data_IF_579105402557
#
_entry.id   IF_579105402557
#
_cell.length_a   1.000
_cell.length_b   1.000
_cell.length_c   1.000
_cell.angle_alpha   90.00
_cell.angle_beta   90.00
_cell.angle_gamma   90.00
#
_symmetry.space_group_name_H-M   'P 1'
#
loop_
_entity.id
_entity.type
_entity.pdbx_description
1 polymer ?
#
# COMPACT_ATOMS: atom_id res chain seq x y z
N UNK A 1 -12.13 -11.01 -20.96
CA UNK A 1 -12.68 -10.68 -19.90
C UNK A 1 -14.10 -10.74 -19.35
N UNK A 2 -14.85 -11.84 -19.36
CA UNK A 2 -15.94 -12.34 -19.21
C UNK A 2 -16.54 -12.16 -18.07
N UNK A 3 -15.84 -11.15 -16.73
CA UNK A 3 -16.16 -10.96 -15.64
C UNK A 3 -15.96 -9.48 -15.50
N UNK A 4 -16.74 -8.33 -16.35
CA UNK A 4 -16.63 -7.11 -16.24
C UNK A 4 -15.75 -6.06 -16.16
N UNK A 5 -14.92 -6.82 -15.29
CA UNK A 5 -13.58 -5.88 -14.80
C UNK A 5 -13.33 -4.91 -15.95
N UNK A 6 -13.31 -3.76 -15.21
CA UNK A 6 -12.81 -2.33 -16.29
C UNK A 6 -11.42 -1.69 -15.76
N UNK A 7 -10.78 -2.19 -14.63
CA UNK A 7 -9.39 -2.50 -13.89
C UNK A 7 -9.11 -3.48 -14.00
N UNK A 8 -7.66 -3.07 -14.17
CA UNK A 8 -6.43 -4.14 -13.35
C UNK A 8 -4.91 -3.73 -13.00
N UNK A 9 -4.76 -4.20 -11.43
CA UNK A 9 -3.53 -3.53 -10.63
C UNK A 9 -3.07 -4.77 -10.79
N UNK A 10 -1.53 -4.09 -11.17
CA UNK A 10 -0.34 -5.28 -11.84
C UNK A 10 0.91 -5.06 -10.59
N UNK A 11 1.17 -6.14 -9.90
CA UNK A 11 2.53 -5.92 -8.83
C UNK A 11 3.43 -5.93 -10.08
N UNK A 12 4.42 -4.82 -10.13
CA UNK A 12 5.60 -4.74 -10.38
C UNK A 12 7.14 -4.99 -10.06
N UNK A 13 7.01 -4.77 -8.38
CA UNK A 13 7.88 -4.91 -7.77
C UNK A 13 8.10 -4.40 -6.41
N UNK A 14 9.35 -4.03 -6.16
CA UNK A 14 9.64 -2.93 -4.53
C UNK A 14 10.68 -2.76 -4.86
N UNK A 15 11.15 -1.73 -3.62
CA UNK A 15 12.47 -0.94 -4.08
C UNK A 15 13.76 -1.28 -4.04
N UNK A 16 13.44 -3.33 -4.08
CA UNK A 16 14.86 -3.45 -4.67
C UNK A 16 15.00 -4.49 -6.20
N UNK A 17 13.45 -4.41 -6.62
CA UNK A 17 13.24 -4.43 -7.93
C UNK A 17 12.17 -4.29 -8.30
N UNK A 18 12.59 -4.60 -10.08
CA UNK A 18 10.93 -4.23 -10.76
C UNK A 18 11.31 -5.30 -11.80
N UNK A 19 10.08 -5.44 -11.97
CA UNK A 19 9.65 -6.14 -13.42
C UNK A 19 9.68 -5.33 -14.81
N UNK A 20 10.73 -4.73 -14.98
CA UNK A 20 10.87 -4.16 -15.71
C UNK A 20 12.40 -4.31 -16.77
N UNK A 21 12.72 -4.15 -18.02
CA UNK A 21 14.09 -5.17 -18.64
C UNK A 21 15.23 -3.67 -18.22
N UNK A 22 14.90 -2.48 -17.87
CA UNK A 22 15.48 -1.73 -17.65
C UNK A 22 15.15 -0.94 -16.40
N UNK A 23 16.42 -0.76 -15.61
CA UNK A 23 16.24 0.24 -14.42
C UNK A 23 17.17 1.68 -14.32
N UNK A 24 16.77 2.31 -13.91
CA UNK A 24 17.87 3.35 -13.09
C UNK A 24 19.43 2.89 -13.07
N UNK A 25 20.41 3.48 -13.18
CA UNK A 25 21.92 3.43 -13.27
C UNK A 25 21.78 3.55 -11.73
N UNK A 26 22.88 3.21 -10.63
CA UNK A 26 22.92 3.80 -9.38
C UNK A 26 21.61 4.39 -8.58
N UNK A 27 20.75 3.98 -8.79
CA UNK A 27 19.40 3.87 -7.55
C UNK A 27 19.34 2.46 -7.07
N UNK A 28 20.17 1.59 -6.96
CA UNK A 28 20.16 0.64 -6.00
C UNK A 28 18.48 -0.44 -6.25
N UNK A 29 18.08 0.06 -7.37
CA UNK A 29 17.08 -0.97 -7.91
C UNK A 29 18.31 -2.42 -8.58
N UNK A 30 17.29 -3.45 -8.88
CA UNK A 30 17.86 -4.46 -10.10
C UNK A 30 16.74 -4.97 -10.95
N UNK A 31 16.61 -5.27 -11.92
CA UNK A 31 15.82 -6.02 -13.02
C UNK A 31 15.47 -7.14 -12.34
N UNK A 32 14.19 -7.78 -12.14
CA UNK A 32 13.93 -9.10 -12.37
C UNK A 32 13.99 -10.17 -13.11
N UNK A 33 13.92 -9.18 -14.43
CA UNK A 33 14.03 -10.28 -15.36
C UNK A 33 15.65 -10.10 -16.01
N UNK A 34 15.79 -11.30 -16.95
CA UNK A 34 16.82 -11.50 -17.89
C UNK A 34 16.51 -10.50 -19.46
N UNK A 35 17.91 -10.17 -19.94
CA UNK A 35 17.74 -9.86 -21.18
C UNK A 35 16.81 -10.18 -22.07
N UNK A 36 16.41 -11.69 -22.22
CA UNK A 36 15.61 -12.31 -22.75
C UNK A 36 14.38 -11.96 -22.99
N UNK A 37 13.82 -11.79 -21.38
CA UNK A 37 12.52 -11.55 -21.47
C UNK A 37 11.21 -10.47 -21.64
N UNK A 38 12.07 -9.78 -22.52
CA UNK A 38 11.19 -8.33 -23.24
C UNK A 38 11.14 -7.53 -21.85
N UNK A 39 9.70 -6.90 -22.46
CA UNK A 39 9.10 -6.22 -21.28
C UNK A 39 7.57 -6.30 -20.92
N UNK A 40 7.17 -7.42 -19.60
CA UNK A 40 6.25 -8.78 -19.48
C UNK A 40 5.03 -7.26 -19.14
N UNK A 41 5.44 -6.17 -18.66
CA UNK A 41 4.51 -4.94 -18.01
C UNK A 41 4.22 -4.28 -19.23
N UNK A 42 4.43 -4.18 -20.39
CA UNK A 42 4.01 -3.47 -21.66
C UNK A 42 3.46 -4.50 -22.42
N UNK A 43 3.62 -5.59 -22.26
CA UNK A 43 2.61 -6.82 -23.29
C UNK A 43 1.44 -6.32 -22.01
N UNK A 44 1.27 -6.99 -20.70
CA UNK A 44 -0.03 -6.92 -19.99
C UNK A 44 -0.70 -5.64 -20.68
N UNK A 45 -0.17 -4.47 -20.31
CA UNK A 45 -0.80 -3.07 -20.65
C UNK A 45 -1.56 -3.47 -21.97
N UNK A 46 -0.90 -3.94 -23.13
CA UNK A 46 -1.46 -3.85 -24.49
C UNK A 46 -2.25 -4.79 -24.37
N UNK A 47 -2.03 -5.82 -23.84
CA UNK A 47 -3.21 -7.52 -23.43
C UNK A 47 -4.36 -6.71 -23.39
N UNK A 48 -4.42 -5.70 -21.76
CA UNK A 48 -5.37 -5.43 -20.95
C UNK A 48 -6.01 -4.41 -21.90
N UNK A 49 -5.19 -3.51 -22.42
CA UNK A 49 -5.97 -2.29 -23.55
C UNK A 49 -7.11 -2.97 -24.94
N UNK A 50 -6.56 -3.94 -25.52
CA UNK A 50 -6.77 -5.00 -26.36
C UNK A 50 -8.43 -5.18 -25.90
N UNK A 51 -8.18 -6.00 -24.47
CA UNK A 51 -9.20 -6.41 -24.17
C UNK A 51 -10.27 -5.30 -23.42
N UNK A 52 -10.47 -4.18 -23.52
CA UNK A 52 -11.31 -2.86 -23.39
C UNK A 52 -11.16 -2.77 -21.53
N UNK A 53 -9.81 -2.62 -20.98
CA UNK A 53 -9.54 -2.04 -20.08
C UNK A 53 -9.20 -0.79 -20.35
N UNK A 54 -9.27 0.33 -19.25
CA UNK A 54 -8.70 1.37 -19.43
C UNK A 54 -8.58 1.86 -18.40
N UNK A 55 -8.44 1.07 -16.76
CA UNK A 55 -8.08 1.05 -15.90
C UNK A 55 -7.04 0.51 -15.60
N UNK A 56 -5.60 0.92 -15.67
CA UNK A 56 -4.45 0.64 -15.49
C UNK A 56 -3.74 1.03 -14.48
N UNK A 57 -3.42 0.48 -13.08
CA UNK A 57 -2.62 0.90 -12.13
C UNK A 57 -1.42 -0.01 -12.06
N UNK A 58 -0.30 0.27 -11.57
CA UNK A 58 0.83 -0.48 -11.30
C UNK A 58 1.17 -0.30 -9.96
N UNK A 59 1.13 -1.69 -9.18
CA UNK A 59 1.37 -1.58 -7.82
C UNK A 59 2.73 -1.81 -8.16
N UNK A 60 3.34 -1.01 -6.38
CA UNK A 60 4.87 -0.73 -6.26
C UNK A 60 4.58 -1.26 -4.96
N UNK A 61 5.46 -2.83 -3.96
CA UNK A 61 5.21 -2.89 -3.12
C UNK A 61 6.54 -2.29 -2.11
N UNK A 62 6.11 -1.69 -1.03
CA UNK A 62 7.44 -0.98 -0.18
C UNK A 62 8.11 -1.31 0.29
N UNK A 63 7.94 -2.94 0.95
CA UNK A 63 8.76 -4.11 1.34
C UNK A 63 10.34 -4.31 0.83
N UNK A 64 10.98 -4.35 1.78
CA UNK A 64 12.54 -4.38 1.39
C UNK A 64 13.29 -5.13 2.14
N UNK A 65 12.98 -6.09 2.23
CA UNK A 65 13.62 -7.85 2.79
C UNK A 65 14.70 -7.82 2.35
N UNK A 66 15.02 -8.19 1.31
CA UNK A 66 16.42 -7.85 0.92
C UNK A 66 16.82 -7.38 1.34
N UNK A 67 17.15 -5.63 1.60
CA UNK A 67 17.75 -4.68 1.20
C UNK A 67 18.26 -4.74 2.92
N UNK A 68 17.46 -5.09 3.63
CA UNK A 68 17.36 -4.83 5.25
C UNK A 68 17.87 -5.80 6.02
N UNK A 69 18.16 -6.89 5.12
CA UNK A 69 19.23 -7.90 5.53
C UNK A 69 20.26 -7.75 5.82
N UNK A 70 20.61 -7.03 4.92
CA UNK A 70 22.31 -6.63 4.54
C UNK A 70 22.79 -6.04 5.86
N UNK A 71 23.98 -5.98 6.70
CA UNK A 71 24.37 -5.71 7.60
C UNK A 71 24.86 -3.74 7.37
N UNK A 72 25.06 -3.25 6.76
CA UNK A 72 24.90 -1.79 6.66
C UNK A 72 23.71 -1.17 6.56
N UNK A 73 22.43 -2.05 6.24
CA UNK A 73 21.14 -1.22 6.38
C UNK A 73 20.72 -1.82 7.29
N UNK A 74 20.72 -2.39 8.28
CA UNK A 74 20.07 -3.00 9.63
C UNK A 74 19.55 -1.89 10.50
N UNK A 75 20.49 -0.54 10.32
CA UNK A 75 19.66 0.65 10.98
C UNK A 75 18.62 1.14 10.57
N UNK A 76 18.44 0.86 9.23
CA UNK A 76 17.03 1.54 8.56
C UNK A 76 15.56 0.58 8.94
N UNK A 77 15.75 -0.03 9.53
CA UNK A 77 14.26 -0.86 10.21
C UNK A 77 13.52 -0.42 10.91
N UNK A 78 12.39 -0.86 10.83
CA UNK A 78 11.33 -0.50 11.67
C UNK A 78 11.35 -1.15 13.12
N UNK A 79 11.14 -0.73 14.02
CA UNK A 79 11.35 -1.05 15.46
C UNK A 79 9.94 -0.88 16.34
N UNK A 80 8.68 -2.04 16.71
CA UNK A 80 7.88 -1.36 16.96
C UNK A 80 8.44 -1.09 18.38
N UNK A 81 7.21 -0.55 19.40
CA UNK A 81 6.96 -0.13 20.19
C UNK A 81 7.53 -1.01 21.60
N UNK A 82 7.58 -2.67 21.42
CA UNK A 82 7.74 -3.47 21.95
C UNK A 82 8.85 -4.16 21.94
N UNK A 83 9.51 -3.56 21.28
CA UNK A 83 11.68 -3.94 20.75
C UNK A 83 11.29 -4.76 19.26
N UNK A 84 10.27 -5.47 18.94
CA UNK A 84 10.31 -5.99 18.05
C UNK A 84 10.93 -5.45 16.55
N UNK A 85 12.23 -6.01 16.28
CA UNK A 85 12.86 -5.52 14.75
C UNK A 85 11.94 -6.01 13.55
N UNK A 86 11.70 -5.06 12.56
CA UNK A 86 11.00 -5.65 11.61
C UNK A 86 12.27 -5.83 10.54
N UNK A 87 12.05 -7.24 9.50
CA UNK A 87 13.27 -7.39 9.11
C UNK A 87 12.49 -6.97 7.26
N UNK A 88 11.56 -6.34 6.98
CA UNK A 88 10.70 -6.48 6.07
C UNK A 88 10.60 -4.75 5.50
N UNK A 89 9.86 -4.14 6.67
CA UNK A 89 9.77 -2.81 6.80
C UNK A 89 10.76 -1.73 7.02
N UNK A 90 10.90 -0.75 5.74
CA UNK A 90 11.88 -0.06 6.87
C UNK A 90 11.19 1.01 8.31
N UNK A 91 12.21 1.54 8.88
CA UNK A 91 11.99 2.57 9.58
C UNK A 91 11.02 4.07 8.93
N UNK A 92 10.53 5.19 9.86
CA UNK A 92 10.37 6.18 9.47
C UNK A 92 11.04 7.26 8.60
N UNK A 93 12.64 6.82 9.53
CA UNK A 93 13.81 7.41 8.71
C UNK A 93 14.17 6.45 7.19
N UNK A 94 14.37 5.49 7.30
CA UNK A 94 14.61 4.99 6.00
C UNK A 94 13.22 5.26 4.67
N UNK A 95 12.41 5.51 5.25
CA UNK A 95 11.32 6.20 4.26
C UNK A 95 11.58 7.27 3.28
N UNK A 96 11.74 8.38 4.82
CA UNK A 96 11.51 9.73 4.60
C UNK A 96 12.90 10.40 3.72
N UNK A 97 14.26 9.70 4.24
CA UNK A 97 15.52 10.32 4.35
C UNK A 97 15.82 9.22 4.13
N UNK A 98 15.86 7.90 4.35
CA UNK A 98 17.25 7.16 3.99
C UNK A 98 16.72 6.20 2.57
N UNK A 99 17.71 5.61 2.01
CA UNK A 99 18.24 4.82 1.04
C UNK A 99 16.95 3.80 0.75
N UNK A 100 16.24 3.28 1.41
CA UNK A 100 14.75 2.89 0.77
C UNK A 100 13.90 3.87 0.11
N UNK A 101 13.55 4.65 0.83
CA UNK A 101 12.95 5.86 0.26
C UNK A 101 13.61 6.23 -0.89
N UNK A 102 14.54 6.51 -1.25
CA UNK A 102 15.63 6.89 -2.03
C UNK A 102 14.99 5.62 -3.25
N UNK A 103 14.97 4.42 -3.08
CA UNK A 103 14.94 3.37 -4.00
C UNK A 103 13.39 3.57 -4.37
N UNK A 104 11.89 3.53 -3.71
CA UNK A 104 10.80 3.38 -3.94
C UNK A 104 10.87 4.62 -4.44
N UNK A 105 11.14 6.07 -4.66
CA UNK A 105 11.13 6.99 -5.47
C UNK A 105 11.63 6.54 -6.65
N UNK A 106 12.38 6.62 -6.76
CA UNK A 106 13.16 5.71 -7.98
C UNK A 106 12.62 5.18 -8.94
N UNK A 107 12.21 3.76 -8.55
CA UNK A 107 10.93 2.91 -8.49
C UNK A 107 9.87 3.90 -9.36
N UNK A 108 9.18 4.49 -8.60
CA UNK A 108 7.56 5.54 -9.23
C UNK A 108 8.17 6.16 -10.22
N UNK A 109 9.34 6.32 -9.99
CA UNK A 109 9.43 7.40 -11.36
C UNK A 109 10.13 7.18 -12.51
N UNK A 110 10.60 5.51 -12.44
CA UNK A 110 10.73 4.98 -13.61
C UNK A 110 9.57 4.26 -14.13
N UNK A 111 8.95 3.57 -13.14
CA UNK A 111 7.49 3.14 -13.68
C UNK A 111 6.75 4.66 -14.58
N UNK A 112 6.49 5.56 -14.07
CA UNK A 112 5.84 6.65 -14.51
C UNK A 112 6.30 7.26 -15.67
N UNK A 113 7.91 7.33 -15.86
CA UNK A 113 8.56 7.89 -17.01
C UNK A 113 8.57 6.77 -18.00
N UNK A 114 8.24 5.63 -17.99
CA UNK A 114 8.29 4.37 -19.56
C UNK A 114 6.72 4.33 -19.37
N UNK A 115 5.70 4.12 -18.18
CA UNK A 115 4.52 3.24 -18.70
C UNK A 115 3.19 4.64 -18.57
N UNK A 116 3.47 6.00 -18.03
CA UNK A 116 2.88 6.69 -17.34
C UNK A 116 1.63 7.51 -18.54
N UNK A 117 2.26 7.46 -19.65
CA UNK A 117 1.18 7.32 -20.45
C UNK A 117 0.28 6.50 -20.89
N UNK A 118 0.03 5.39 -20.66
CA UNK A 118 -0.68 4.14 -20.53
C UNK A 118 -0.75 3.54 -19.69
N UNK A 119 -1.01 4.31 -17.94
CA UNK A 119 -1.53 3.54 -17.62
C UNK A 119 -2.38 4.58 -16.38
N UNK A 120 -3.13 4.36 -15.51
CA UNK A 120 -3.82 5.56 -14.64
C UNK A 120 -3.32 6.24 -13.55
N UNK A 121 -2.25 5.41 -12.74
CA UNK A 121 -1.53 5.62 -11.76
C UNK A 121 -0.76 4.76 -11.38
N UNK A 122 -0.05 4.96 -10.00
CA UNK A 122 0.67 4.07 -9.09
C UNK A 122 0.23 3.91 -8.13
N UNK A 123 -0.31 2.26 -7.46
CA UNK A 123 -0.72 2.33 -6.11
C UNK A 123 0.64 1.76 -5.26
N UNK A 124 0.92 2.44 -4.06
CA UNK A 124 1.81 2.12 -3.16
C UNK A 124 0.89 1.36 -2.18
N UNK A 125 1.73 -0.11 -1.72
CA UNK A 125 1.11 -1.07 -0.86
C UNK A 125 1.99 -1.07 -0.24
N UNK A 126 1.59 -2.16 1.04
CA UNK A 126 2.38 -2.56 2.33
C UNK A 126 3.85 -1.46 2.58
N UNK A 127 2.94 -0.17 3.00
CA UNK A 127 4.03 0.45 3.77
C UNK A 127 2.87 1.46 4.56
N UNK A 128 3.66 0.82 5.86
CA UNK A 128 2.87 0.55 7.50
C UNK A 128 4.01 0.43 8.65
N UNK A 129 3.82 1.19 9.47
CA UNK A 129 4.23 0.41 10.42
C UNK A 129 3.36 -0.40 11.59
N UNK A 130 3.59 -1.60 12.55
CA UNK A 130 3.05 -2.26 13.04
C UNK A 130 3.31 -1.58 14.25
N UNK A 131 2.34 -1.08 15.00
CA UNK A 131 2.54 -0.19 16.47
C UNK A 131 3.97 0.15 16.06
N UNK A 132 3.56 1.68 15.14
CA UNK A 132 4.56 2.85 15.26
C UNK A 132 6.08 2.61 14.83
N UNK A 133 6.95 3.19 14.69
CA UNK A 133 8.16 3.09 14.31
C UNK A 133 9.26 4.13 15.44
N UNK A 134 9.85 2.94 15.78
CA UNK A 134 10.84 3.52 17.21
C UNK A 134 12.48 3.52 16.98
N UNK A 135 13.01 3.58 16.24
CA UNK A 135 14.40 3.12 15.97
C UNK A 135 14.94 4.25 16.68
N UNK A 136 16.65 3.80 16.40
CA UNK A 136 17.25 4.98 17.20
C UNK A 136 17.07 6.14 15.86
N UNK A 137 17.36 5.55 15.11
CA UNK A 137 17.30 6.99 13.98
C UNK A 137 15.98 7.81 14.01
N UNK A 138 14.94 7.36 13.91
CA UNK A 138 13.02 7.39 13.95
C UNK A 138 13.53 8.83 14.92
N UNK A 139 14.03 7.75 16.29
CA UNK A 139 14.11 9.26 17.46
C UNK A 139 14.55 10.40 17.20
N UNK A 140 15.83 10.33 16.81
CA UNK A 140 16.60 11.35 15.75
C UNK A 140 16.02 12.19 15.14
N UNK A 141 15.63 11.52 14.11
CA UNK A 141 14.45 12.63 13.02
C UNK A 141 13.48 13.42 14.19
N UNK A 142 12.67 12.12 15.35
CA UNK A 142 11.58 12.98 15.57
C UNK A 142 11.90 13.97 16.56
N UNK A 143 12.83 14.25 17.23
CA UNK A 143 13.74 15.51 17.88
C UNK A 143 14.09 16.52 17.04
N UNK A 144 14.45 16.44 16.01
CA UNK A 144 14.86 17.41 14.93
C UNK A 144 13.00 17.93 14.73
N UNK A 145 12.42 17.07 14.16
CA UNK A 145 10.98 17.81 13.94
C UNK A 145 10.13 18.08 15.04
N UNK A 146 10.43 17.87 16.06
CA UNK A 146 8.94 18.30 17.42
C UNK A 146 9.92 19.12 18.66
N UNK A 147 10.74 18.72 18.72
CA UNK A 147 11.63 19.38 19.92
C UNK A 147 12.00 18.86 21.07
N UNK A 148 11.15 17.63 21.03
CA UNK A 148 10.98 16.93 22.16
C UNK A 148 12.68 16.13 22.55
N UNK A 149 13.10 15.41 23.84
CA UNK A 149 14.07 15.45 24.12
C UNK A 149 13.63 13.94 23.76
N UNK A 150 12.63 12.87 23.80
CA UNK A 150 12.62 11.56 23.76
C UNK A 150 11.04 11.31 23.58
N UNK A 151 10.89 9.83 23.08
CA UNK A 151 9.46 9.51 22.77
C UNK A 151 9.12 9.47 24.01
N UNK A 152 7.58 9.70 24.40
CA UNK A 152 6.65 9.29 24.98
C UNK A 152 6.84 7.86 25.62
N UNK A 153 7.00 7.98 27.51
CA UNK A 153 7.33 6.61 27.80
C UNK A 153 6.01 5.93 28.53
N UNK A 154 6.11 4.55 28.75
CA UNK A 154 5.30 3.82 29.59
C UNK A 154 5.99 3.52 30.69
N UNK A 155 4.96 3.57 31.63
CA UNK A 155 5.82 3.01 33.39
C UNK A 155 6.75 1.73 33.14
N UNK A 156 6.89 0.95 32.27
CA UNK A 156 7.81 0.10 31.96
C UNK A 156 9.34 0.17 30.86
N UNK A 157 8.96 1.67 30.85
CA UNK A 157 10.40 2.48 30.04
C UNK A 157 10.16 2.28 28.35
N UNK A 158 9.02 1.79 28.09
CA UNK A 158 8.78 1.14 26.61
C UNK A 158 8.72 2.43 25.54
N UNK A 159 8.50 2.81 24.79
CA UNK A 159 7.88 3.77 23.79
C UNK A 159 6.63 4.07 23.77
N UNK A 160 5.73 4.99 23.88
CA UNK A 160 4.36 4.97 23.69
C UNK A 160 3.67 6.01 22.80
N UNK A 161 3.15 5.22 21.73
CA UNK A 161 2.16 6.15 20.82
C UNK A 161 0.88 6.93 21.39
N UNK A 162 1.61 7.97 21.99
CA UNK A 162 0.71 9.38 22.61
C UNK A 162 0.74 10.15 21.15
N UNK A 163 -0.46 11.26 21.48
CA UNK A 163 -1.05 12.10 20.85
C UNK A 163 0.17 12.55 19.39
N UNK A 164 1.34 13.17 20.23
CA UNK A 164 2.22 13.46 19.16
C UNK A 164 3.16 12.00 18.47
N UNK A 165 3.90 11.60 19.02
CA UNK A 165 4.06 10.22 17.89
C UNK A 165 3.27 9.82 17.23
N UNK A 166 1.56 9.62 17.17
CA UNK A 166 0.78 9.04 16.60
C UNK A 166 0.82 10.28 15.31
N UNK A 167 0.77 11.49 15.63
CA UNK A 167 0.57 12.98 14.70
C UNK A 167 2.31 12.99 13.88
N UNK A 168 3.32 12.79 14.47
CA UNK A 168 4.42 12.64 13.72
C UNK A 168 4.42 11.40 12.68
N UNK A 169 4.19 10.28 13.22
CA UNK A 169 3.80 8.90 12.38
C UNK A 169 3.08 8.94 11.21
N UNK A 170 1.94 10.08 11.25
CA UNK A 170 1.10 10.44 9.91
C UNK A 170 1.78 11.28 8.75
N UNK A 171 2.40 12.33 9.81
CA UNK A 171 3.43 13.50 9.13
C UNK A 171 4.37 12.82 7.84
N UNK A 172 5.19 11.59 9.08
CA UNK A 172 5.90 10.86 8.05
C UNK A 172 5.37 9.93 7.17
N UNK A 173 4.58 9.58 6.93
CA UNK A 173 3.90 8.83 5.95
C UNK A 173 3.22 9.69 5.00
N UNK A 174 2.81 10.90 5.06
CA UNK A 174 2.12 11.77 4.23
C UNK A 174 3.97 12.25 3.78
N UNK A 175 4.24 12.38 4.46
CA UNK A 175 5.87 12.84 3.31
C UNK A 175 6.44 12.18 2.33
N UNK A 176 6.07 10.87 2.29
CA UNK A 176 6.41 9.55 2.00
C UNK A 176 5.68 9.56 0.53
N UNK A 177 4.07 9.52 0.79
CA UNK A 177 3.08 9.79 -0.13
C UNK A 177 3.43 11.27 -1.05
N UNK A 178 4.09 12.37 -0.45
CA UNK A 178 4.12 13.42 -1.39
C UNK A 178 5.47 13.01 -1.94
N UNK A 179 6.59 12.67 -1.79
CA UNK A 179 7.73 11.97 -2.25
C UNK A 179 7.39 11.25 -3.59
N UNK A 180 6.39 10.31 -3.75
CA UNK A 180 5.94 9.69 -4.53
C UNK A 180 5.16 10.35 -5.59
N UNK A 181 4.10 10.70 -5.18
CA UNK A 181 3.53 11.62 -6.00
C UNK A 181 4.02 12.90 -6.56
N UNK A 182 5.23 13.20 -6.03
CA UNK A 182 6.04 14.29 -6.96
C UNK A 182 6.63 13.30 -8.07
N UNK A 183 7.12 12.04 -7.52
CA UNK A 183 7.96 11.39 -8.29
C UNK A 183 6.97 10.98 -10.02
N UNK A 184 5.33 10.36 -9.61
CA UNK A 184 5.43 10.02 -11.13
C UNK A 184 4.36 11.32 -11.70
N UNK A 185 4.26 12.30 -11.30
CA UNK A 185 3.67 13.34 -11.70
C UNK A 185 2.18 13.58 -11.79
N UNK A 186 1.65 13.80 -13.03
CA UNK A 186 0.38 13.40 -13.20
C UNK A 186 -0.41 12.33 -13.14
N UNK A 187 0.17 10.62 -13.16
CA UNK A 187 -0.56 9.61 -12.68
C UNK A 187 -1.10 9.87 -11.53
N UNK A 188 -2.30 9.14 -11.45
CA UNK A 188 -3.01 8.77 -9.85
C UNK A 188 -2.05 8.43 -9.02
N UNK A 189 -2.19 8.92 -7.64
CA UNK A 189 -1.41 7.96 -6.54
C UNK A 189 -2.32 7.45 -5.65
N UNK A 190 -2.26 5.87 -6.08
CA UNK A 190 -3.76 5.12 -4.98
C UNK A 190 -2.90 4.52 -3.83
N UNK A 191 -3.10 4.49 -2.22
CA UNK A 191 -2.21 4.68 -1.31
C UNK A 191 -3.40 3.50 -0.72
N UNK A 192 -2.83 2.53 -0.24
CA UNK A 192 -3.37 1.47 0.28
C UNK A 192 -3.00 1.66 1.74
N UNK A 193 -4.27 1.16 2.63
CA UNK A 193 -4.41 1.67 3.95
C UNK A 193 -4.65 0.94 4.90
N UNK A 194 -4.31 0.36 5.81
CA UNK A 194 -4.92 -0.28 6.76
C UNK A 194 -6.44 0.39 7.67
N UNK A 195 -7.42 -0.46 7.44
CA UNK A 195 -8.29 -0.16 8.82
C UNK A 195 -8.70 -0.16 10.19
N UNK A 196 -9.10 0.53 10.64
CA UNK A 196 -9.60 0.83 11.58
C UNK A 196 -11.16 -0.03 11.79
N UNK A 197 -11.66 -0.90 11.88
CA UNK A 197 -12.59 -1.27 11.77
C UNK A 197 -13.89 -1.12 12.83
N UNK A 198 -12.97 -0.61 14.11
CA UNK A 198 -14.23 0.10 15.41
C UNK A 198 -14.56 1.54 14.99
N UNK A 199 -13.81 2.13 14.60
CA UNK A 199 -13.79 3.55 14.00
C UNK A 199 -13.02 3.64 12.62
N UNK A 200 -14.26 3.70 11.59
CA UNK A 200 -13.13 3.72 10.17
C UNK A 200 -12.43 4.97 9.81
N UNK A 201 -13.32 5.95 9.98
CA UNK A 201 -12.69 7.58 10.00
C UNK A 201 -11.49 7.79 10.97
N UNK A 202 -11.20 7.07 11.69
CA UNK A 202 -10.01 7.69 12.71
C UNK A 202 -8.42 6.81 11.94
N UNK A 203 -8.44 5.92 10.73
CA UNK A 203 -7.63 5.46 9.97
C UNK A 203 -6.90 4.65 11.14
N UNK A 204 -5.32 4.28 10.65
CA UNK A 204 -4.85 3.51 11.79
C UNK A 204 -3.32 4.45 12.23
N UNK A 205 -3.75 5.31 12.70
CA UNK A 205 -2.59 6.72 13.26
C UNK A 205 -0.79 6.10 13.73
N UNK A 206 -0.98 4.68 14.15
CA UNK A 206 -0.27 4.00 14.92
C UNK A 206 0.49 3.45 13.83
N UNK A 207 -0.23 2.98 12.76
CA UNK A 207 0.51 2.28 11.28
C UNK A 207 1.24 3.80 10.66
N UNK A 208 1.00 5.23 10.89
CA UNK A 208 1.30 6.17 10.03
C UNK A 208 0.09 6.56 9.08
N UNK A 209 -1.05 5.48 8.92
CA UNK A 209 -2.20 5.83 8.10
C UNK A 209 -2.90 6.80 8.59
N UNK A 210 -2.67 8.06 9.08
CA UNK A 210 -3.69 9.52 8.82
C UNK A 210 -4.64 9.76 7.82
N UNK A 211 -6.00 9.39 7.34
CA UNK A 211 -6.18 9.35 5.92
C UNK A 211 -6.15 10.85 5.59
N UNK A 212 -6.52 11.73 6.58
CA UNK A 212 -6.37 13.04 5.62
C UNK A 212 -5.18 13.68 5.79
N UNK A 213 -4.35 13.34 6.42
CA UNK A 213 -2.84 13.59 5.85
C UNK A 213 -2.27 12.82 4.66
N UNK A 214 -2.66 11.45 4.14
CA UNK A 214 -2.28 11.08 3.08
C UNK A 214 -2.98 11.47 1.87
N UNK A 215 -4.17 12.34 2.00
CA UNK A 215 -5.39 12.60 1.12
C UNK A 215 -4.69 14.29 0.65
N UNK A 216 -3.60 14.93 1.08
CA UNK A 216 -2.95 15.60 0.79
C UNK A 216 -2.46 15.65 -0.35
N UNK A 217 -1.60 14.33 -0.70
CA UNK A 217 -0.91 14.20 -1.65
C UNK A 217 -1.14 12.93 -2.32
N UNK A 218 -1.92 11.73 -2.09
CA UNK A 218 -2.88 10.39 -2.72
C UNK A 218 -3.89 11.29 -3.10
N UNK A 219 -4.21 10.62 -4.40
CA UNK A 219 -5.37 10.48 -5.16
C UNK A 219 -7.04 10.19 -4.21
N UNK A 220 -6.40 9.03 -4.06
CA UNK A 220 -7.42 7.68 -3.86
C UNK A 220 -6.60 6.86 -2.32
N UNK A 221 -7.35 6.52 -1.37
CA UNK A 221 -7.02 5.55 -0.58
C UNK A 221 -7.50 4.55 -0.92
N UNK A 222 -7.04 3.40 -0.65
CA UNK A 222 -7.19 1.91 -0.90
C UNK A 222 -7.43 1.00 0.25
N UNK A 223 -8.63 1.53 0.86
CA UNK A 223 -8.82 0.75 2.42
C UNK A 223 -8.53 -0.80 2.37
N UNK A 224 -8.19 -1.74 2.96
CA UNK A 224 -7.78 -3.40 3.14
C UNK A 224 -9.13 -3.87 3.41
N UNK A 225 -10.31 -3.99 3.01
CA UNK A 225 -11.77 -4.72 3.34
C UNK A 225 -11.14 -6.23 3.85
N UNK A 226 -10.21 -6.63 4.71
CA UNK A 226 -9.65 -8.22 4.91
C UNK A 226 -10.85 -8.96 5.87
N UNK A 227 -11.57 -9.03 5.84
CA UNK A 227 -12.75 -10.20 6.70
C UNK A 227 -12.28 -11.60 6.95
N UNK A 228 -12.60 -12.09 7.93
CA UNK A 228 -12.33 -13.63 7.67
C UNK A 228 -13.95 -14.20 7.65
N UNK A 229 -13.74 -15.32 7.01
CA UNK A 229 -15.02 -16.00 6.65
C UNK A 229 -16.30 -16.07 7.47
N UNK A 230 -17.42 -15.95 7.26
CA UNK A 230 -18.47 -15.52 7.58
C UNK A 230 -18.52 -14.22 7.93
N UNK A 231 -17.76 -13.18 7.97
CA UNK A 231 -17.94 -11.82 8.22
C UNK A 231 -18.38 -10.95 6.91
N UNK A 232 -18.18 -10.99 5.91
CA UNK A 232 -18.31 -10.05 4.93
C UNK A 232 -19.87 -9.01 5.28
N UNK A 233 -20.54 -9.24 6.28
CA UNK A 233 -21.43 -8.09 6.34
C UNK A 233 -20.76 -6.96 7.14
N UNK A 234 -19.44 -7.39 7.30
CA UNK A 234 -18.55 -5.73 8.34
C UNK A 234 -18.33 -5.04 7.26
N UNK A 235 -17.97 -5.10 5.70
CA UNK A 235 -17.49 -4.71 4.71
C UNK A 235 -18.19 -3.49 4.43
N UNK A 236 -19.80 -3.48 4.22
CA UNK A 236 -20.63 -2.32 3.71
C UNK A 236 -20.50 -1.30 5.04
N UNK A 237 -20.46 -1.43 6.52
CA UNK A 237 -20.45 -0.56 7.03
C UNK A 237 -19.17 -0.22 7.17
N UNK A 238 -17.99 -0.65 6.73
CA UNK A 238 -16.68 0.03 7.04
C UNK A 238 -16.44 1.24 6.01
N UNK A 239 -16.73 0.75 4.54
CA UNK A 239 -16.58 1.22 3.44
C UNK A 239 -17.67 2.96 3.19
N UNK A 240 -19.19 2.64 3.71
CA UNK A 240 -20.01 3.59 4.06
C UNK A 240 -19.29 5.00 4.95
N UNK A 241 -19.03 4.73 6.45
CA UNK A 241 -18.08 5.47 6.69
C UNK A 241 -17.11 6.27 6.32
N UNK A 242 -16.03 5.37 5.31
CA UNK A 242 -15.29 5.98 4.89
C UNK A 242 -15.67 6.73 3.43
N UNK A 243 -16.94 6.11 3.16
CA UNK A 243 -17.08 7.26 1.89
C UNK A 243 -17.42 8.08 1.93
N UNK A 244 -18.42 7.87 3.37
CA UNK A 244 -19.45 9.37 4.00
C UNK A 244 -18.37 10.00 4.45
N UNK A 245 -16.99 9.84 5.54
CA UNK A 245 -16.28 11.25 5.30
C UNK A 245 -15.06 11.51 4.43
N UNK A 246 -14.82 10.60 3.25
CA UNK A 246 -14.18 11.06 1.99
C UNK A 246 -14.67 11.07 0.72
N UNK A 247 -15.84 11.26 0.42
CA UNK A 247 -16.49 10.96 -0.80
C UNK A 247 -15.74 11.05 -1.85
N UNK A 248 -15.58 9.93 -3.37
CA UNK A 248 -15.01 9.93 -4.05
C UNK A 248 -13.43 9.70 -3.77
N UNK A 249 -12.98 9.54 -2.51
CA UNK A 249 -11.87 9.39 -2.81
C UNK A 249 -11.18 7.94 -2.04
N UNK A 250 -12.46 6.66 -1.78
CA UNK A 250 -12.01 5.49 -1.30
C UNK A 250 -12.34 4.43 -2.13
N UNK A 251 -11.14 3.55 -2.66
CA UNK A 251 -11.25 2.26 -3.41
C UNK A 251 -11.31 1.18 -2.38
N UNK A 252 -11.98 0.38 -2.08
CA UNK A 252 -12.28 -0.19 -1.29
C UNK A 252 -11.30 -1.83 -1.96
N UNK A 253 -10.85 -2.31 -0.94
CA UNK A 253 -9.86 -3.30 -1.64
C UNK A 253 -10.39 -4.71 -1.04
N UNK A 254 -11.25 -5.57 -1.68
CA UNK A 254 -11.79 -6.90 -0.58
C UNK A 254 -10.27 -8.49 -1.16
N UNK A 255 -9.77 -8.18 0.53
CA UNK A 255 -8.88 -9.34 0.48
C UNK A 255 -9.23 -10.74 0.46
N UNK A 256 -8.87 -11.66 -0.36
CA UNK A 256 -9.53 -13.29 -0.41
C UNK A 256 -8.78 -14.21 0.70
N UNK A 257 -8.10 -13.26 1.73
CA UNK A 257 -7.02 -14.03 2.67
C UNK A 257 -8.39 -14.08 3.98
N UNK A 258 -7.97 -15.44 4.56
CA UNK A 258 -9.22 -15.49 5.34
C UNK A 258 -7.81 -15.99 6.54
N UNK A 259 -8.54 -16.26 7.91
CA UNK A 259 -8.06 -16.65 9.34
C UNK A 259 -6.73 -17.59 9.04
N UNK A 260 -5.39 -17.77 9.45
CA UNK A 260 -4.88 -18.74 8.88
C UNK A 260 -3.99 -19.19 7.68
N UNK A 261 -4.56 -18.32 6.97
CA UNK A 261 -4.00 -18.05 5.10
C UNK A 261 -5.18 -18.64 4.52
N UNK A 262 -5.90 -19.47 4.65
CA UNK A 262 -7.36 -19.68 3.89
C UNK A 262 -7.65 -18.63 3.13
N UNK A 263 -8.69 -19.25 2.05
CA UNK A 263 -9.19 -17.92 0.87
C UNK A 263 -11.01 -18.24 1.33
N UNK A 264 -10.90 -16.76 1.46
CA UNK A 264 -12.52 -16.93 1.73
C UNK A 264 -13.49 -17.22 1.00
N UNK A 265 -14.65 -18.25 1.06
CA UNK A 265 -15.27 -18.23 0.46
C UNK A 265 -15.99 -17.40 -0.66
N UNK A 266 -16.89 -17.86 -1.90
CA UNK A 266 -16.91 -17.00 -2.48
C UNK A 266 -18.34 -16.86 -2.30
N UNK A 267 -19.17 -17.71 -1.41
CA UNK A 267 -20.24 -16.89 -1.31
C UNK A 267 -20.01 -15.24 0.00
N UNK A 268 -18.82 -15.50 0.60
CA UNK A 268 -18.61 -14.34 1.57
C UNK A 268 -18.32 -13.91 0.15
N UNK A 269 -17.31 -13.51 -0.66
CA UNK A 269 -16.90 -12.34 -1.52
C UNK A 269 -18.36 -11.78 -2.49
N UNK A 270 -19.59 -12.72 -2.69
CA UNK A 270 -20.72 -12.62 -3.06
C UNK A 270 -21.03 -11.65 -2.32
N UNK A 271 -21.34 -11.93 -0.68
CA UNK A 271 -22.65 -10.97 0.02
C UNK A 271 -21.45 -9.49 0.10
N UNK A 272 -20.19 -9.99 0.29
CA UNK A 272 -18.93 -8.36 0.36
C UNK A 272 -19.75 -7.66 -1.10
N UNK A 273 -19.19 -7.99 -2.10
CA UNK A 273 -19.87 -7.32 -3.54
C UNK A 273 -21.24 -6.92 -3.62
N UNK A 274 -21.42 -7.70 -3.25
CA UNK A 274 -23.76 -7.32 -3.20
C UNK A 274 -23.62 -6.01 -2.46
N UNK A 275 -23.19 -6.19 -1.27
CA UNK A 275 -23.57 -5.17 0.03
C UNK A 275 -22.38 -3.77 -0.68
N UNK A 276 -21.90 -3.97 -1.51
CA UNK A 276 -20.72 -2.96 -1.92
C UNK A 276 -21.60 -2.35 -3.55
N UNK A 277 -22.87 -2.75 -3.94
CA UNK A 277 -23.16 -2.78 -5.66
C UNK A 277 -23.18 -0.86 -5.71
N UNK A 278 -22.91 -0.14 -4.67
CA UNK A 278 -23.64 1.29 -4.65
C UNK A 278 -21.81 2.19 -5.03
N UNK A 279 -21.06 1.28 -4.39
CA UNK A 279 -19.37 1.83 -4.71
C UNK A 279 -18.96 2.11 -6.24
N UNK A 280 -18.37 2.96 -6.33
CA UNK A 280 -18.35 3.21 -7.84
C UNK A 280 -16.65 2.99 -8.46
N UNK A 281 -15.93 2.12 -7.15
CA UNK A 281 -14.86 1.30 -7.24
C UNK A 281 -15.04 0.47 -6.53
N UNK A 282 -14.03 -1.14 -7.11
CA UNK A 282 -14.27 -2.62 -6.16
C UNK A 282 -12.75 -2.97 -6.68
N UNK A 283 -12.16 -3.28 -5.62
CA UNK A 283 -10.80 -4.18 -6.11
C UNK A 283 -10.98 -5.65 -5.47
N UNK A 284 -10.42 -7.02 -6.03
CA UNK A 284 -10.38 -8.22 -5.42
C UNK A 284 -8.75 -8.33 -5.38
N UNK A 285 -8.35 -9.01 -3.82
CA UNK A 285 -7.12 -8.91 -4.37
C UNK A 285 -7.12 -10.22 -3.48
N UNK A 286 -5.47 -11.36 -3.35
CA UNK A 286 -4.94 -11.56 -5.11
C UNK A 286 -5.84 -12.24 -5.97
N UNK A 287 -6.00 -12.09 -7.27
CA UNK A 287 -6.22 -13.04 -8.45
C UNK A 287 -6.01 -14.43 -8.23
N UNK A 288 -4.35 -14.50 -7.57
CA UNK A 288 -4.41 -15.69 -7.84
C UNK A 288 -4.60 -16.66 -6.95
N UNK A 289 -5.58 -16.10 -5.96
CA UNK A 289 -6.48 -17.07 -4.74
C UNK A 289 -8.38 -17.12 -5.42
N UNK A 290 -8.37 -16.28 -6.51
CA UNK A 290 -9.70 -16.77 -7.82
C UNK A 290 -9.77 -18.08 -7.64
N UNK A 291 -10.77 -18.95 -7.26
CA UNK A 291 -11.41 -20.49 -7.92
C UNK A 291 -12.14 -19.72 -9.06
N UNK A 292 -12.60 -20.55 -9.35
CA UNK A 292 -13.51 -21.13 -10.49
C UNK A 292 -15.03 -20.52 -9.83
N UNK A 293 -15.12 -20.74 -8.66
CA UNK A 293 -16.35 -19.77 -7.87
C UNK A 293 -16.14 -18.63 -7.85
N UNK A 294 -15.21 -18.03 -7.34
CA UNK A 294 -15.45 -16.67 -6.99
C UNK A 294 -14.95 -16.27 -8.37
N UNK A 295 -14.54 -16.69 -9.40
CA UNK A 295 -15.12 -16.13 -10.93
C UNK A 295 -16.67 -15.94 -11.41
N UNK A 296 -17.21 -16.89 -11.07
CA UNK A 296 -18.51 -16.93 -11.20
C UNK A 296 -19.16 -15.49 -10.87
N UNK A 297 -19.08 -15.57 -9.08
CA UNK A 297 -19.53 -14.28 -8.37
C UNK A 297 -18.82 -12.99 -9.28
N UNK A 298 -18.01 -12.67 -9.47
CA UNK A 298 -16.90 -11.50 -10.21
C UNK A 298 -18.37 -11.52 -11.72
N UNK A 299 -18.15 -12.59 -12.79
CA UNK A 299 -19.17 -12.17 -13.73
C UNK A 299 -20.40 -11.80 -13.19
N UNK A 300 -21.20 -12.25 -12.48
CA UNK A 300 -22.77 -11.69 -12.15
C UNK A 300 -22.67 -10.11 -11.53
N UNK A 301 -21.51 -9.95 -10.74
CA UNK A 301 -20.96 -8.63 -10.41
C UNK A 301 -21.52 -7.35 -11.40
N UNK A 302 -22.72 -6.93 -11.59
CA UNK A 302 -23.30 -5.58 -12.09
C UNK A 302 -24.27 -5.02 -11.79
#
# INVERSE_FOLDING_TARGET
>A
MAAGGNTVDLAVGRPEWLLSPEVPSGSGLTSSLSAAEGDPIAGIIDTARAAGITGIYLTLDAMATTTLAKPEYQELRSVSRDGTIRNDLGSAYALTKGHIGDMLEAAARHLAARYGARIKGIILTEIHWDSGSFSDKDLELFKQDTGEADWTRRGDGTPHEGPKELAWFGDKMAEVAGRIKRAIGTNQLVFDVRVNWANPPAGRPDSGHDYAKLLRHADLLQPWVYFDAGQAGKAAPLVEALTAQWPGKIRPSIGLWGAGGTTIPATDLDAAITSLRTQPWLQVTPASKLTTAHWQVLKNWR
#
